data_IF_478627361143
#
_entry.id   IF_478627361143
#
_cell.length_a   1.000
_cell.length_b   1.000
_cell.length_c   1.000
_cell.angle_alpha   90.00
_cell.angle_beta   90.00
_cell.angle_gamma   90.00
#
_symmetry.space_group_name_H-M   'P 1'
#
loop_
_entity.id
_entity.type
_entity.pdbx_description
1 polymer ?
#
# COMPACT_ATOMS: atom_id res chain seq x y z
N UNK A 1 2.58 11.09 -15.77
CA UNK A 1 2.04 10.74 -17.66
C UNK A 1 1.53 9.61 -17.89
N UNK A 2 2.61 8.26 -17.38
CA UNK A 2 2.74 7.11 -17.35
C UNK A 2 1.28 6.22 -17.84
N UNK A 3 0.22 6.72 -17.04
CA UNK A 3 -1.40 6.07 -17.20
C UNK A 3 -1.99 6.35 -18.32
N UNK A 4 -1.81 7.78 -19.26
CA UNK A 4 -2.46 8.36 -20.60
C UNK A 4 -2.05 7.46 -21.37
N UNK A 5 -0.69 7.15 -21.22
CA UNK A 5 0.26 5.97 -22.22
C UNK A 5 0.21 4.96 -22.58
N UNK A 6 -0.50 3.86 -21.35
CA UNK A 6 -0.24 2.99 -21.40
C UNK A 6 -1.23 2.30 -21.13
N UNK A 7 -2.64 2.68 -20.66
CA UNK A 7 -3.85 2.39 -20.71
C UNK A 7 -4.49 2.43 -22.01
N UNK A 8 -4.04 2.93 -23.30
CA UNK A 8 -4.54 2.08 -24.40
C UNK A 8 -3.89 1.37 -25.02
N UNK A 9 -2.72 1.36 -24.66
CA UNK A 9 -1.81 0.20 -25.13
C UNK A 9 -2.90 -0.81 -24.37
N UNK A 10 -3.23 -1.15 -23.24
CA UNK A 10 -3.70 -2.42 -22.26
C UNK A 10 -4.94 -2.47 -23.40
N UNK A 11 -5.51 -1.68 -23.03
CA UNK A 11 -7.11 -1.40 -23.97
C UNK A 11 -6.87 -2.43 -25.60
N UNK A 12 -6.02 -2.04 -26.25
CA UNK A 12 -5.34 -2.65 -27.49
C UNK A 12 -4.85 -4.04 -27.35
N UNK A 13 -4.36 -4.42 -26.33
CA UNK A 13 -4.03 -6.31 -26.37
C UNK A 13 -4.89 -6.39 -25.73
N UNK A 14 -5.89 -6.25 -24.45
CA UNK A 14 -7.21 -6.85 -23.69
C UNK A 14 -7.96 -7.00 -25.09
N UNK A 15 -8.31 -6.77 -26.47
CA UNK A 15 -9.03 -6.74 -27.29
C UNK A 15 -8.91 -8.53 -27.68
N UNK A 16 -7.51 -8.66 -27.94
CA UNK A 16 -7.17 -10.28 -28.05
C UNK A 16 -7.44 -10.73 -26.87
N UNK A 17 -7.59 -10.70 -26.11
CA UNK A 17 -8.07 -11.80 -24.95
C UNK A 17 -9.58 -11.54 -24.11
N UNK A 18 -10.24 -12.60 -24.31
CA UNK A 18 -11.78 -12.51 -24.34
C UNK A 18 -12.15 -13.37 -23.34
N UNK A 19 -11.54 -14.30 -22.67
CA UNK A 19 -11.97 -15.45 -22.23
C UNK A 19 -11.37 -15.17 -20.48
N UNK A 20 -11.87 -14.85 -19.81
CA UNK A 20 -11.38 -14.75 -18.08
C UNK A 20 -11.48 -16.10 -17.33
N UNK A 21 -10.92 -17.10 -16.82
CA UNK A 21 -11.07 -18.24 -15.87
C UNK A 21 -12.13 -18.28 -15.25
N UNK A 22 -12.67 -17.20 -14.88
CA UNK A 22 -13.51 -17.13 -13.63
C UNK A 22 -15.25 -16.24 -14.20
N UNK A 23 -15.15 -14.94 -14.81
CA UNK A 23 -15.96 -14.47 -15.83
C UNK A 23 -16.45 -14.73 -17.18
N UNK A 24 -15.91 -15.52 -17.73
CA UNK A 24 -16.39 -16.15 -19.00
C UNK A 24 -15.57 -15.00 -20.45
N UNK A 25 -16.87 -14.35 -21.51
CA UNK A 25 -16.28 -13.50 -22.47
C UNK A 25 -16.49 -12.35 -21.47
N UNK A 26 -15.56 -11.70 -21.36
CA UNK A 26 -15.34 -9.95 -21.13
C UNK A 26 -15.06 -9.26 -22.23
N UNK A 27 -15.63 -8.06 -22.67
CA UNK A 27 -14.94 -7.42 -23.54
C UNK A 27 -13.70 -6.57 -22.73
N UNK A 28 -12.80 -6.64 -22.84
CA UNK A 28 -11.64 -5.46 -22.52
C UNK A 28 -11.14 -6.12 -21.00
N UNK A 29 -11.53 -7.40 -20.72
CA UNK A 29 -11.29 -7.85 -19.89
C UNK A 29 -9.90 -7.52 -18.80
N UNK A 30 -8.90 -7.48 -19.14
CA UNK A 30 -7.81 -6.75 -18.91
C UNK A 30 -7.79 -5.70 -18.20
N UNK A 31 -8.19 -4.95 -18.44
CA UNK A 31 -8.38 -3.48 -18.37
C UNK A 31 -9.62 -3.01 -16.87
N UNK A 32 -10.40 -4.49 -16.77
CA UNK A 32 -11.47 -4.22 -15.40
C UNK A 32 -10.35 -4.94 -14.66
N UNK A 33 -9.80 -6.14 -14.57
CA UNK A 33 -8.89 -6.75 -13.85
C UNK A 33 -8.24 -5.58 -13.16
N UNK A 34 -7.36 -4.68 -13.94
CA UNK A 34 -6.70 -4.15 -14.03
C UNK A 34 -6.93 -2.74 -12.97
N UNK A 35 -8.10 -2.18 -12.77
CA UNK A 35 -8.95 -1.06 -12.43
C UNK A 35 -9.60 -1.78 -11.07
N UNK A 36 -10.22 -2.60 -11.08
CA UNK A 36 -10.06 -3.52 -9.63
C UNK A 36 -9.65 -3.86 -8.74
N UNK A 37 -8.23 -4.46 -9.38
CA UNK A 37 -7.29 -4.90 -8.59
C UNK A 37 -6.76 -3.81 -7.78
N UNK A 38 -6.41 -3.22 -8.61
CA UNK A 38 -6.04 -1.33 -8.30
C UNK A 38 -6.60 -0.81 -6.83
N UNK A 39 -7.83 -0.45 -7.54
CA UNK A 39 -9.63 -0.05 -7.09
C UNK A 39 -9.56 -0.90 -5.67
N UNK A 40 -8.98 -2.29 -5.06
CA UNK A 40 -9.04 -3.54 -4.35
C UNK A 40 -7.96 -3.08 -2.80
N UNK A 41 -6.74 -3.19 -4.28
CA UNK A 41 -5.55 -2.47 -2.86
C UNK A 41 -5.66 -1.30 -2.42
N UNK A 42 -5.94 -0.23 -3.36
CA UNK A 42 -5.91 0.93 -2.69
C UNK A 42 -7.02 0.87 -1.52
N UNK A 43 -8.37 0.03 -1.44
CA UNK A 43 -9.38 0.04 -0.34
C UNK A 43 -8.39 -0.62 1.19
N UNK A 44 -8.18 -1.97 0.47
CA UNK A 44 -6.91 -2.87 1.83
C UNK A 44 -5.88 -2.13 2.50
N UNK A 45 -5.23 -1.66 1.56
CA UNK A 45 -3.81 -0.77 1.95
C UNK A 45 -4.32 0.76 3.33
N UNK A 46 -5.63 1.21 2.81
CA UNK A 46 -6.10 2.59 3.90
C UNK A 46 -7.25 1.81 4.40
N UNK A 47 -7.79 0.43 4.57
CA UNK A 47 -8.36 0.30 5.76
C UNK A 47 -7.11 -0.56 6.69
N UNK A 48 -5.81 -0.97 6.49
CA UNK A 48 -4.91 -1.47 7.34
C UNK A 48 -4.17 -0.22 7.59
N UNK A 49 -4.10 0.96 6.75
CA UNK A 49 -3.09 1.78 7.28
C UNK A 49 -4.16 2.63 7.82
N UNK A 50 -5.39 2.65 8.00
CA UNK A 50 -5.91 4.00 8.98
C UNK A 50 -5.87 4.29 10.12
N UNK A 51 -5.16 3.55 10.87
CA UNK A 51 -4.42 3.00 12.16
C UNK A 51 -3.09 4.06 12.21
N UNK A 52 -2.32 4.03 11.63
CA UNK A 52 -1.05 4.46 11.98
C UNK A 52 -0.94 6.37 12.33
N UNK A 53 -1.27 7.56 11.24
CA UNK A 53 -1.27 8.39 11.71
C UNK A 53 -1.74 8.81 13.26
N UNK A 54 -2.73 8.06 13.58
CA UNK A 54 -3.21 8.60 15.05
C UNK A 54 -2.25 7.87 15.78
N UNK A 55 -1.55 6.65 15.68
CA UNK A 55 -0.68 6.52 16.74
C UNK A 55 0.61 7.21 16.12
N UNK A 56 0.86 7.81 15.23
CA UNK A 56 2.21 9.17 15.35
C UNK A 56 1.48 10.06 15.91
N UNK A 57 0.30 10.72 15.84
CA UNK A 57 -0.08 11.55 16.63
C UNK A 57 0.18 11.39 18.04
N UNK A 58 -0.16 9.94 18.27
CA UNK A 58 -0.17 9.89 19.78
C UNK A 58 1.80 9.74 20.54
N UNK A 59 2.47 9.09 19.28
CA UNK A 59 3.97 9.39 19.45
C UNK A 59 4.55 10.70 19.94
N UNK A 60 4.02 11.81 18.98
CA UNK A 60 4.30 13.33 19.19
C UNK A 60 4.01 13.68 20.49
N UNK A 61 3.03 13.41 20.94
CA UNK A 61 1.92 13.87 22.37
C UNK A 61 3.16 13.20 23.33
N UNK A 62 3.19 12.06 23.47
CA UNK A 62 4.28 11.34 24.61
C UNK A 62 5.21 11.92 24.96
N UNK A 63 6.09 11.72 23.55
CA UNK A 63 7.20 12.25 23.43
C UNK A 63 7.46 13.87 23.74
N UNK A 64 6.50 14.58 23.78
CA UNK A 64 6.22 16.26 23.91
C UNK A 64 6.60 16.31 25.53
N UNK A 65 5.38 15.42 26.08
CA UNK A 65 5.82 14.94 27.67
C UNK A 65 6.56 14.76 28.27
N UNK A 66 7.05 14.13 27.55
CA UNK A 66 8.63 13.19 28.46
C UNK A 66 10.02 14.45 27.91
N UNK A 67 9.97 15.01 27.17
CA UNK A 67 10.64 16.39 26.96
C UNK A 67 10.87 17.52 27.66
N UNK A 68 9.07 17.65 28.18
CA UNK A 68 8.92 18.94 28.90
C UNK A 68 8.94 19.02 30.25
N UNK A 69 9.02 17.09 30.74
CA UNK A 69 9.28 17.52 31.69
C UNK A 69 10.81 17.09 32.05
N UNK A 70 11.70 16.56 31.15
CA UNK A 70 12.97 16.41 31.25
C UNK A 70 13.82 18.03 31.31
N UNK A 71 13.07 18.85 30.49
CA UNK A 71 13.67 20.65 30.42
C UNK A 71 13.55 21.14 32.31
N UNK A 72 11.45 20.87 32.02
CA UNK A 72 11.45 21.33 33.74
C UNK A 72 11.90 20.65 35.12
N UNK A 73 12.98 19.79 34.65
CA UNK A 73 13.18 19.05 35.93
C UNK A 73 14.90 20.05 35.46
N UNK A 74 15.65 20.20 34.46
CA UNK A 74 16.46 20.94 34.72
C UNK A 74 17.16 22.01 35.46
N UNK A 75 15.50 22.92 35.76
CA UNK A 75 14.84 24.17 36.41
C UNK A 75 15.34 23.51 37.90
N UNK A 76 14.20 22.41 37.85
CA UNK A 76 14.42 21.92 39.33
C UNK A 76 13.88 20.38 39.54
N UNK A 77 15.34 20.12 40.14
CA UNK A 77 15.79 18.81 40.29
C UNK A 77 14.49 18.30 41.14
N UNK A 78 14.34 18.78 42.01
CA UNK A 78 12.65 18.11 42.79
C UNK A 78 11.87 17.35 42.03
N UNK A 79 11.39 17.76 40.90
CA UNK A 79 10.41 17.77 39.82
C UNK A 79 10.50 16.68 39.34
N UNK A 80 11.52 17.03 38.21
CA UNK A 80 12.13 15.55 38.06
C UNK A 80 12.62 14.57 38.96
N UNK A 81 11.62 13.74 39.75
CA UNK A 81 12.03 12.57 40.16
C UNK A 81 12.03 11.77 39.05
N UNK A 82 12.95 10.81 39.62
CA UNK A 82 13.29 9.50 39.25
C UNK A 82 12.06 8.76 38.48
N UNK A 83 11.16 8.38 39.34
CA UNK A 83 10.19 7.84 39.19
C UNK A 83 9.57 8.17 37.96
N UNK A 84 9.22 9.61 38.07
CA UNK A 84 8.45 10.49 36.83
C UNK A 84 8.53 10.77 35.70
N UNK A 85 10.20 10.70 35.28
CA UNK A 85 10.38 10.22 34.12
C UNK A 85 10.71 9.00 33.58
N UNK A 86 10.82 8.01 34.53
CA UNK A 86 10.99 6.62 33.91
C UNK A 86 9.97 6.31 33.65
N UNK A 87 8.70 6.66 34.24
CA UNK A 87 7.13 6.28 33.70
C UNK A 87 6.78 6.76 32.44
N UNK A 88 7.26 7.93 31.74
CA UNK A 88 7.05 8.58 31.15
C UNK A 88 7.64 8.16 29.77
N UNK A 89 8.84 7.71 29.99
CA UNK A 89 9.98 6.99 29.58
C UNK A 89 8.99 5.93 29.21
N UNK A 90 8.54 4.97 30.33
CA UNK A 90 7.80 3.76 29.78
C UNK A 90 6.99 3.67 28.78
N UNK A 91 6.32 4.95 28.85
CA UNK A 91 4.80 5.21 27.70
C UNK A 91 5.65 5.95 26.16
N UNK A 92 6.62 6.54 26.09
CA UNK A 92 7.13 6.53 25.17
C UNK A 92 7.87 5.52 24.59
N UNK A 93 8.22 3.90 25.33
CA UNK A 93 8.67 2.96 24.34
C UNK A 93 7.57 2.45 24.42
N UNK A 94 6.03 2.11 24.97
CA UNK A 94 5.47 1.49 24.47
C UNK A 94 4.31 1.83 23.54
N UNK A 95 4.24 2.78 23.28
CA UNK A 95 4.08 3.54 21.88
C UNK A 95 4.73 3.64 20.88
N UNK A 96 5.98 3.45 21.17
CA UNK A 96 6.62 2.82 19.85
C UNK A 96 6.52 1.61 19.73
N UNK A 97 6.61 0.69 20.33
CA UNK A 97 5.97 -0.65 20.06
C UNK A 97 5.24 -0.85 19.58
N UNK A 98 3.88 -0.25 19.80
CA UNK A 98 2.63 -0.24 19.04
C UNK A 98 2.74 -0.33 17.84
N UNK A 99 3.67 0.90 17.44
CA UNK A 99 3.64 1.68 16.15
C UNK A 99 4.63 0.79 15.50
N UNK A 100 5.65 -0.17 15.48
CA UNK A 100 6.49 -1.47 15.05
C UNK A 100 5.70 -2.10 14.36
N UNK A 101 4.98 -2.69 15.78
CA UNK A 101 3.63 -3.81 15.28
C UNK A 101 2.68 -3.29 14.34
N UNK A 102 2.48 -2.14 14.58
CA UNK A 102 1.22 -1.66 13.34
C UNK A 102 2.33 -1.56 11.89
N UNK A 103 3.46 -0.89 11.67
CA UNK A 103 3.80 -1.31 10.86
C UNK A 103 4.39 -2.35 10.19
N UNK A 104 4.85 -3.46 11.25
CA UNK A 104 5.22 -4.22 10.61
C UNK A 104 3.82 -5.34 9.63
N UNK A 105 2.82 -4.99 10.47
CA UNK A 105 1.28 -5.62 9.63
C UNK A 105 1.15 -5.00 8.44
N UNK A 106 1.47 -3.59 8.83
CA UNK A 106 1.03 -3.02 7.51
C UNK A 106 1.95 -3.26 6.27
N UNK A 107 3.31 -3.27 6.67
CA UNK A 107 4.41 -4.07 5.41
C UNK A 107 3.98 -5.20 5.03
N UNK A 108 3.57 -5.92 6.18
CA UNK A 108 3.66 -7.47 5.59
C UNK A 108 2.00 -7.58 4.38
N UNK A 109 0.97 -6.53 5.04
CA UNK A 109 0.17 -6.71 3.89
C UNK A 109 0.56 -5.82 2.17
N UNK A 110 1.12 -4.73 2.83
CA UNK A 110 1.74 -4.21 1.45
C UNK A 110 2.08 -5.32 0.28
N UNK A 111 3.20 -5.78 1.31
CA UNK A 111 4.00 -6.26 0.35
C UNK A 111 3.61 -7.86 0.05
N UNK A 112 2.73 -7.99 0.36
CA UNK A 112 1.78 -9.38 -0.13
C UNK A 112 1.12 -9.08 -1.00
N UNK A 113 0.14 -8.05 -0.97
CA UNK A 113 -0.60 -7.29 -2.32
C UNK A 113 0.71 -7.02 -3.22
N UNK A 114 1.68 -6.74 -3.27
CA UNK A 114 2.44 -5.97 -4.19
C UNK A 114 2.68 -7.32 -4.98
N UNK A 115 3.38 -8.48 -4.50
CA UNK A 115 3.67 -9.66 -5.03
C UNK A 115 2.52 -10.52 -5.88
N UNK A 116 1.86 -10.07 -5.11
CA UNK A 116 0.28 -10.59 -5.63
C UNK A 116 -0.11 -10.13 -7.36
N UNK A 117 0.26 -8.87 -7.10
CA UNK A 117 -0.05 -8.50 -8.20
C UNK A 117 0.79 -8.64 -9.57
N UNK A 118 1.94 -9.02 -8.94
CA UNK A 118 2.55 -9.68 -10.85
C UNK A 118 2.19 -10.93 -10.74
N UNK A 119 1.18 -11.89 -10.73
CA UNK A 119 1.37 -13.11 -10.57
C UNK A 119 -0.64 -12.61 -11.64
N UNK A 120 -1.46 -11.56 -10.71
CA UNK A 120 -2.50 -11.41 -11.70
C UNK A 120 -3.09 -11.45 -12.91
N UNK A 121 -2.36 -10.98 -13.93
CA UNK A 121 -1.90 -11.00 -15.30
C UNK A 121 -1.58 -12.37 -15.66
N UNK A 122 -0.84 -12.70 -15.11
CA UNK A 122 -0.77 -14.56 -15.52
C UNK A 122 -1.86 -15.30 -15.39
N UNK A 123 -2.72 -15.15 -14.17
CA UNK A 123 -3.96 -15.55 -13.99
C UNK A 123 -4.75 -15.61 -14.67
N UNK A 124 -4.91 -14.30 -15.09
CA UNK A 124 -6.11 -13.79 -16.35
C UNK A 124 -5.88 -14.23 -17.42
N UNK A 125 -4.48 -14.92 -18.20
CA UNK A 125 -4.10 -15.00 -19.21
C UNK A 125 -3.93 -16.55 -19.32
N UNK A 126 -4.25 -17.17 -18.22
CA UNK A 126 -3.85 -18.62 -18.08
C UNK A 126 -4.61 -19.50 -18.82
N UNK A 127 -5.76 -19.10 -19.48
CA UNK A 127 -6.20 -19.85 -20.33
C UNK A 127 -5.94 -19.87 -21.46
N UNK A 128 -5.46 -18.69 -21.83
CA UNK A 128 -5.13 -18.27 -23.42
C UNK A 128 -3.65 -18.81 -23.52
N UNK A 129 -2.97 -18.73 -22.49
CA UNK A 129 -1.50 -19.40 -22.08
C UNK A 129 -1.71 -21.21 -22.72
N UNK A 130 -2.60 -21.70 -22.13
CA UNK A 130 -2.89 -23.31 -22.04
C UNK A 130 -3.48 -23.50 -23.50
N UNK A 131 -4.40 -22.93 -24.16
CA UNK A 131 -4.94 -22.98 -25.27
C UNK A 131 -3.87 -22.87 -26.71
N UNK A 132 -2.21 -21.84 -26.33
CA UNK A 132 -1.16 -21.85 -26.98
C UNK A 132 -1.87 -20.92 -27.68
N UNK A 133 -2.40 -19.77 -27.96
CA UNK A 133 -2.64 -18.94 -28.74
C UNK A 133 -2.06 -17.80 -28.51
N UNK A 134 -1.30 -17.80 -27.64
CA UNK A 134 -0.24 -16.09 -27.54
C UNK A 134 0.85 -16.60 -27.37
N UNK A 135 1.73 -15.64 -27.58
CA UNK A 135 3.58 -16.11 -27.54
C UNK A 135 3.81 -15.66 -25.91
N UNK A 136 5.04 -16.57 -25.80
CA UNK A 136 5.83 -15.44 -24.35
C UNK A 136 6.05 -14.67 -24.30
N UNK A 137 6.19 -13.85 -25.31
CA UNK A 137 6.95 -12.25 -25.63
C UNK A 137 5.36 -11.58 -25.41
N UNK A 138 3.99 -12.36 -26.09
CA UNK A 138 3.01 -11.21 -25.78
C UNK A 138 2.49 -11.12 -24.08
N UNK A 139 2.42 -12.22 -23.72
CA UNK A 139 2.65 -12.53 -21.94
C UNK A 139 3.16 -11.54 -21.47
N UNK A 140 4.79 -11.53 -21.75
CA UNK A 140 5.46 -10.22 -20.86
C UNK A 140 4.79 -9.07 -21.51
N UNK A 141 4.58 -8.72 -22.65
CA UNK A 141 3.98 -7.60 -22.61
C UNK A 141 2.85 -7.11 -22.37
N UNK A 142 1.78 -7.85 -22.38
CA UNK A 142 1.02 -7.89 -21.40
C UNK A 142 0.94 -7.44 -19.94
N UNK A 143 1.67 -8.05 -19.60
CA UNK A 143 2.07 -8.41 -17.97
C UNK A 143 3.35 -6.78 -17.43
N UNK A 144 3.70 -6.48 -18.56
CA UNK A 144 4.48 -4.90 -18.51
C UNK A 144 3.58 -3.61 -18.43
N UNK A 145 2.80 -3.97 -19.48
CA UNK A 145 1.48 -3.24 -19.42
C UNK A 145 0.76 -2.70 -18.16
N UNK A 146 0.10 -4.07 -17.57
CA UNK A 146 -0.61 -3.92 -16.69
C UNK A 146 -0.15 -3.55 -15.85
N UNK A 147 1.37 -4.06 -15.26
CA UNK A 147 2.35 -3.72 -13.86
C UNK A 147 2.04 -2.27 -13.90
N UNK A 148 2.57 -1.89 -15.51
CA UNK A 148 2.62 0.05 -15.44
C UNK A 148 1.54 0.85 -15.24
N UNK A 149 0.51 0.10 -15.56
CA UNK A 149 -0.86 1.10 -15.23
C UNK A 149 -1.68 0.73 -13.79
N UNK A 150 -1.40 -0.53 -12.97
CA UNK A 150 -1.39 -0.66 -11.63
C UNK A 150 -0.82 0.41 -10.79
N UNK A 151 0.81 0.29 -10.71
CA UNK A 151 1.83 1.31 -10.25
C UNK A 151 1.25 2.87 -10.97
N UNK A 152 0.95 2.97 -11.50
CA UNK A 152 0.32 4.76 -12.23
C UNK A 152 -1.03 4.68 -11.06
N UNK A 153 -1.95 3.94 -11.02
CA UNK A 153 -2.83 4.18 -10.17
C UNK A 153 -2.76 3.74 -8.85
N UNK A 154 -1.88 2.92 -8.28
CA UNK A 154 -1.68 3.55 -7.04
C UNK A 154 -0.80 4.71 -6.79
N UNK A 155 0.11 5.01 -7.32
CA UNK A 155 0.96 6.32 -7.45
C UNK A 155 -0.72 7.06 -6.73
N UNK A 156 -1.10 7.61 -7.37
CA UNK A 156 -2.02 8.55 -7.20
C UNK A 156 -2.86 8.44 -5.88
N UNK A 157 -3.12 7.35 -5.35
CA UNK A 157 -4.00 7.00 -4.47
C UNK A 157 -2.34 7.39 -3.19
N UNK A 158 -1.13 7.16 -3.05
CA UNK A 158 -0.22 7.17 -2.34
C UNK A 158 -0.53 8.85 -2.21
N UNK A 159 0.05 9.57 -2.93
CA UNK A 159 0.31 10.73 -2.98
C UNK A 159 -1.17 11.89 -2.01
N UNK A 160 -2.66 11.15 -2.61
CA UNK A 160 -3.46 11.74 -1.24
C UNK A 160 -3.80 11.15 -0.18
N UNK A 161 -3.47 10.20 0.37
CA UNK A 161 -3.12 9.31 1.23
C UNK A 161 -1.84 10.01 2.44
N UNK A 162 -0.73 10.23 1.84
CA UNK A 162 0.75 10.89 2.30
C UNK A 162 0.41 12.06 2.45
N UNK A 163 -0.31 13.63 1.82
CA UNK A 163 -1.13 14.30 1.62
C UNK A 163 -1.09 14.96 3.38
N UNK A 164 0.06 15.58 4.45
CA UNK A 164 -0.80 16.15 5.70
C UNK A 164 -1.59 17.45 5.21
N UNK A 165 -2.47 16.75 5.60
CA UNK A 165 -3.84 18.01 5.75
C UNK A 165 -3.21 18.96 6.88
N UNK A 166 -3.13 20.11 5.78
CA UNK A 166 -2.22 21.51 6.92
C UNK A 166 -3.58 22.03 7.78
#
# INVERSE_FOLDING_TARGET
MTLIAFLPILWGLSKQITMLPFFGEVNHALVWVAIISALGGTVLLAAVGFKLPGIEYDIQKEEAAYRKELVLGEDNVKRAGISNVDSLYGNVRKIHFKMYFHYLYFNAVKWSYLQGMVIVPYLALAPTIVTGAITLGFVQQIARAFNKVENSLQSVSYTHLTLPTK
#
